data_IF_772728096395
#
_entry.id   IF_772728096395
#
_cell.length_a   1.000
_cell.length_b   1.000
_cell.length_c   1.000
_cell.angle_alpha   90.00
_cell.angle_beta   90.00
_cell.angle_gamma   90.00
#
_symmetry.space_group_name_H-M   'P 1'
#
loop_
_entity.id
_entity.type
_entity.pdbx_description
1 polymer ?
#
# COMPACT_ATOMS: atom_id res chain seq x y z
N UNK A 1 -18.46 -18.47 -3.06
CA UNK A 1 -18.80 -19.18 -4.51
C UNK A 1 -19.00 -18.40 -4.74
N UNK A 2 -17.16 -18.52 -6.03
CA UNK A 2 -16.45 -18.14 -6.80
C UNK A 2 -17.81 -18.93 -8.13
N UNK A 3 -18.68 -18.10 -8.70
CA UNK A 3 -19.29 -18.70 -9.92
C UNK A 3 -18.25 -17.93 -11.01
N UNK A 4 -17.40 -19.18 -11.46
CA UNK A 4 -16.89 -19.49 -12.65
C UNK A 4 -18.20 -19.10 -13.65
N UNK A 5 -18.60 -17.78 -14.28
CA UNK A 5 -19.61 -18.06 -14.78
C UNK A 5 -18.85 -18.00 -16.78
N UNK A 6 -19.33 -18.68 -17.01
CA UNK A 6 -18.62 -19.25 -18.71
C UNK A 6 -19.61 -18.71 -20.01
N UNK A 7 -19.28 -18.31 -21.11
CA UNK A 7 -19.83 -17.48 -21.35
C UNK A 7 -19.97 -18.94 -22.50
N UNK A 8 -21.63 -19.45 -22.81
CA UNK A 8 -22.31 -20.45 -23.39
C UNK A 8 -22.19 -19.90 -24.86
N UNK A 9 -22.65 -19.33 -25.14
CA UNK A 9 -22.97 -18.12 -26.50
C UNK A 9 -23.10 -16.70 -26.95
N UNK A 10 -22.76 -16.07 -27.64
CA UNK A 10 -22.98 -14.73 -28.24
C UNK A 10 -23.51 -14.55 -29.16
N UNK A 11 -24.97 -14.18 -29.53
CA UNK A 11 -25.63 -13.91 -30.35
C UNK A 11 -26.80 -12.60 -30.30
N UNK A 12 -27.72 -12.57 -31.27
CA UNK A 12 -28.46 -11.57 -31.42
C UNK A 12 -29.77 -12.06 -30.31
N UNK A 13 -30.47 -11.41 -29.38
CA UNK A 13 -31.97 -11.66 -28.86
C UNK A 13 -32.56 -12.39 -29.26
N UNK A 14 -32.96 -12.24 -30.77
CA UNK A 14 -34.41 -12.82 -31.34
C UNK A 14 -33.74 -14.22 -32.24
N UNK A 15 -32.74 -14.33 -32.07
CA UNK A 15 -32.20 -15.96 -32.33
C UNK A 15 -31.56 -16.79 -31.46
N UNK A 16 -30.58 -18.29 -31.49
CA UNK A 16 -30.68 -19.00 -31.02
C UNK A 16 -29.82 -19.00 -29.75
N UNK A 17 -30.00 -18.05 -28.91
CA UNK A 17 -29.80 -18.00 -27.45
C UNK A 17 -31.23 -18.20 -26.61
N UNK A 18 -31.93 -18.05 -27.40
CA UNK A 18 -33.51 -18.41 -26.36
C UNK A 18 -33.23 -20.02 -26.34
N UNK A 19 -33.15 -20.46 -27.31
CA UNK A 19 -32.77 -21.83 -26.98
C UNK A 19 -32.20 -22.40 -25.78
N UNK A 20 -31.39 -21.55 -24.86
CA UNK A 20 -30.88 -21.79 -23.69
C UNK A 20 -31.83 -21.47 -22.58
N UNK A 21 -32.67 -20.80 -23.02
CA UNK A 21 -33.50 -20.33 -21.50
C UNK A 21 -34.11 -21.88 -21.05
N UNK A 22 -33.96 -21.79 -19.91
CA UNK A 22 -34.37 -22.95 -18.83
C UNK A 22 -35.40 -22.28 -17.61
N UNK A 23 -36.10 -23.25 -16.67
CA UNK A 23 -36.65 -22.57 -15.68
C UNK A 23 -36.07 -22.04 -14.72
N UNK A 24 -34.56 -22.21 -14.59
CA UNK A 24 -33.80 -21.23 -14.19
C UNK A 24 -33.21 -20.10 -14.79
N UNK A 25 -33.11 -20.03 -15.71
CA UNK A 25 -32.76 -18.62 -16.52
C UNK A 25 -33.38 -17.53 -15.84
N UNK A 26 -31.66 -16.68 -15.32
CA UNK A 26 -33.00 -15.13 -15.01
C UNK A 26 -31.61 -14.67 -16.44
N UNK A 27 -33.31 -13.49 -16.89
CA UNK A 27 -33.24 -12.33 -17.59
C UNK A 27 -32.89 -10.91 -17.29
N UNK A 28 -31.92 -10.27 -17.50
CA UNK A 28 -31.11 -9.30 -17.50
C UNK A 28 -31.40 -8.14 -18.39
N UNK A 29 -32.70 -7.14 -18.55
CA UNK A 29 -32.49 -6.28 -19.86
C UNK A 29 -31.41 -5.07 -19.90
N UNK A 30 -30.41 -4.88 -20.70
CA UNK A 30 -29.80 -3.88 -20.34
C UNK A 30 -30.30 -2.69 -20.82
N UNK A 31 -30.86 -2.37 -21.08
CA UNK A 31 -31.74 -1.35 -21.18
C UNK A 31 -30.91 -0.01 -22.19
N UNK A 32 -30.51 -0.52 -22.83
CA UNK A 32 -29.11 -0.06 -24.29
C UNK A 32 -27.81 0.44 -23.61
N UNK A 33 -27.76 -0.04 -22.46
CA UNK A 33 -25.95 -0.31 -21.54
C UNK A 33 -25.53 -1.21 -22.59
N UNK A 34 -24.20 -0.83 -22.31
CA UNK A 34 -23.26 -2.30 -23.22
C UNK A 34 -22.60 -2.88 -22.21
N UNK A 35 -22.38 -4.08 -22.17
CA UNK A 35 -21.56 -5.07 -21.55
C UNK A 35 -19.83 -5.61 -22.60
N UNK A 36 -19.32 -5.06 -21.60
CA UNK A 36 -17.64 -5.14 -21.54
C UNK A 36 -17.33 -6.89 -21.21
N UNK A 37 -16.18 -6.94 -21.67
CA UNK A 37 -15.18 -7.94 -20.52
C UNK A 37 -14.84 -6.90 -19.61
N UNK A 38 -14.46 -7.80 -18.22
CA UNK A 38 -13.57 -7.23 -17.63
C UNK A 38 -12.14 -6.93 -17.76
N UNK A 39 -11.54 -6.09 -16.86
CA UNK A 39 -10.38 -5.59 -17.77
C UNK A 39 -9.19 -6.76 -16.73
N UNK A 40 -8.19 -7.28 -16.93
CA UNK A 40 -7.07 -8.13 -16.85
C UNK A 40 -6.08 -7.14 -16.47
N UNK A 41 -5.21 -6.85 -15.75
CA UNK A 41 -4.41 -6.05 -15.14
C UNK A 41 -3.05 -7.12 -15.25
N UNK A 42 -2.14 -7.03 -16.22
CA UNK A 42 -1.05 -8.33 -16.19
C UNK A 42 0.30 -7.59 -15.07
N UNK A 43 -0.14 -7.18 -14.05
CA UNK A 43 1.61 -6.90 -14.03
C UNK A 43 1.23 -6.12 -12.52
N UNK A 44 1.14 -6.40 -11.04
CA UNK A 44 0.78 -6.18 -10.17
C UNK A 44 0.92 -6.73 -8.71
N UNK A 45 1.65 -5.45 -7.80
CA UNK A 45 1.73 -6.16 -6.49
C UNK A 45 0.54 -5.89 -5.30
N UNK A 46 -0.57 -7.29 -5.83
CA UNK A 46 -1.81 -7.31 -5.27
C UNK A 46 -1.77 -6.88 -3.64
N UNK A 47 -1.00 -7.74 -2.77
CA UNK A 47 -1.05 -7.62 -1.74
C UNK A 47 -0.39 -6.50 -1.16
N UNK A 48 0.54 -5.88 -1.68
CA UNK A 48 0.99 -4.49 -1.56
C UNK A 48 0.64 -3.14 -1.28
N UNK A 49 -0.15 -3.26 -2.59
CA UNK A 49 -1.38 -2.10 -3.02
C UNK A 49 -2.60 -2.47 -1.82
N UNK A 50 -3.19 -3.66 -1.58
CA UNK A 50 -4.01 -3.86 -0.13
C UNK A 50 -3.33 -3.62 0.90
N UNK A 51 -2.20 -3.74 1.03
CA UNK A 51 -1.24 -3.04 2.54
C UNK A 51 -1.23 -1.57 2.31
N UNK A 52 -0.97 -1.23 1.45
CA UNK A 52 -0.91 0.49 1.04
C UNK A 52 -2.67 1.32 1.16
N UNK A 53 -3.64 0.54 1.10
CA UNK A 53 -4.73 1.02 1.18
C UNK A 53 -5.01 1.03 3.00
N UNK A 54 -4.62 0.11 3.63
CA UNK A 54 -4.91 -0.08 4.52
C UNK A 54 -3.64 1.34 5.33
N UNK A 55 -2.29 1.72 4.60
CA UNK A 55 -1.46 2.79 5.07
C UNK A 55 -2.31 4.17 5.20
N UNK A 56 -1.53 5.22 6.07
CA UNK A 56 -1.52 6.79 6.12
C UNK A 56 -1.92 7.40 4.82
N UNK A 57 -3.08 7.64 4.07
CA UNK A 57 -2.67 8.12 2.79
C UNK A 57 -2.50 9.30 2.97
N UNK A 58 -1.04 9.93 2.25
CA UNK A 58 -0.54 11.12 2.13
C UNK A 58 -0.17 11.79 0.75
N UNK A 59 -0.59 10.91 -0.75
CA UNK A 59 -1.02 11.22 -1.98
C UNK A 59 -2.02 12.95 -1.49
N UNK A 60 -1.26 13.79 -2.56
CA UNK A 60 -2.20 14.70 -2.79
C UNK A 60 -2.62 16.15 -1.60
N UNK A 61 -1.39 15.68 -0.44
CA UNK A 61 -1.43 16.54 0.76
C UNK A 61 -0.61 18.08 0.60
N UNK A 62 -1.33 18.96 0.54
CA UNK A 62 -0.73 20.14 0.33
C UNK A 62 -0.39 21.09 1.83
N UNK A 63 -0.19 21.14 2.74
CA UNK A 63 0.41 21.27 3.60
C UNK A 63 0.86 20.56 4.84
N UNK A 64 1.79 20.96 5.39
CA UNK A 64 2.26 20.91 7.00
C UNK A 64 1.52 20.47 7.51
N UNK A 65 0.25 21.21 8.10
CA UNK A 65 -0.83 20.59 9.07
C UNK A 65 -1.87 19.57 8.42
N UNK A 66 -2.12 19.26 7.24
CA UNK A 66 -2.65 18.58 6.57
C UNK A 66 -1.52 17.20 6.67
N UNK A 67 -0.58 17.06 6.28
CA UNK A 67 0.14 15.59 6.35
C UNK A 67 0.26 15.38 8.01
N UNK A 68 0.57 16.35 8.89
CA UNK A 68 0.46 16.00 10.33
C UNK A 68 -0.61 15.48 11.15
N UNK A 69 -1.82 15.98 10.58
CA UNK A 69 -3.21 15.67 10.85
C UNK A 69 -3.49 13.96 10.49
N UNK A 70 -3.38 14.08 9.27
CA UNK A 70 -3.23 12.27 8.88
C UNK A 70 -2.71 11.43 9.44
N UNK A 71 -1.48 11.96 10.08
CA UNK A 71 -0.56 10.64 10.61
C UNK A 71 -1.13 10.73 11.84
N UNK A 72 -1.65 12.00 12.66
CA UNK A 72 -2.39 11.70 13.63
C UNK A 72 -3.23 11.07 14.09
N UNK A 73 -4.19 11.41 13.05
CA UNK A 73 -5.12 10.41 13.05
C UNK A 73 -5.12 9.03 12.84
N UNK A 74 -3.95 8.62 12.03
CA UNK A 74 -3.53 6.78 12.43
C UNK A 74 -2.50 6.86 13.68
N UNK A 75 -2.08 8.07 14.21
CA UNK A 75 -1.53 7.49 15.62
C UNK A 75 -2.47 6.76 16.56
N UNK A 76 -3.91 7.77 16.51
CA UNK A 76 -4.80 7.92 17.46
C UNK A 76 -5.43 6.01 18.35
N UNK A 77 -5.47 5.64 16.92
CA UNK A 77 -5.96 4.08 17.01
C UNK A 77 -4.96 2.87 17.21
N UNK A 78 -4.17 3.25 17.74
CA UNK A 78 -2.61 2.09 17.95
C UNK A 78 -2.25 2.37 19.45
N UNK A 79 -2.21 1.10 19.70
CA UNK A 79 -1.30 0.40 20.97
C UNK A 79 0.33 0.68 20.77
N UNK A 80 0.92 1.18 21.73
CA UNK A 80 2.88 1.87 22.03
C UNK A 80 3.18 0.65 20.90
N UNK A 81 4.00 1.42 20.60
CA UNK A 81 5.27 0.37 19.68
C UNK A 81 4.47 -0.53 18.26
N UNK A 82 3.33 -0.27 17.99
CA UNK A 82 2.83 -0.62 17.01
C UNK A 82 3.56 0.52 15.75
N UNK A 83 3.47 0.30 14.73
CA UNK A 83 4.34 0.59 13.39
C UNK A 83 3.26 1.36 12.70
N UNK A 84 3.17 2.86 12.58
CA UNK A 84 2.43 3.89 11.77
C UNK A 84 3.40 3.95 10.06
N UNK A 85 2.09 3.35 9.25
CA UNK A 85 3.13 3.33 7.60
C UNK A 85 2.06 3.77 7.06
N UNK A 86 2.68 4.71 5.96
CA UNK A 86 2.18 5.09 5.23
C UNK A 86 3.06 6.15 4.14
N UNK A 87 2.76 7.15 3.10
CA UNK A 87 3.53 7.29 2.28
C UNK A 87 2.90 8.17 0.51
N UNK A 88 3.53 8.59 -0.30
CA UNK A 88 2.73 8.77 -1.09
C UNK A 88 2.54 10.67 -1.30
N UNK A 89 2.90 11.22 0.05
CA UNK A 89 3.72 12.69 0.25
C UNK A 89 5.03 13.28 -1.32
N UNK A 90 4.60 14.48 -1.61
CA UNK A 90 5.47 15.36 -2.38
C UNK A 90 5.55 16.69 -1.56
N UNK A 91 6.71 16.75 -0.86
CA UNK A 91 7.19 18.48 -0.87
C UNK A 91 6.96 19.37 -1.61
N UNK A 92 6.89 19.19 -3.04
CA UNK A 92 6.26 20.17 -3.63
C UNK A 92 5.00 21.03 -3.62
N UNK A 93 4.17 20.10 -3.30
CA UNK A 93 2.50 20.31 -3.12
C UNK A 93 2.67 21.24 -1.99
N UNK A 94 3.66 21.04 -1.14
CA UNK A 94 3.20 22.41 -0.31
C UNK A 94 4.45 22.86 0.11
N UNK A 95 4.83 23.70 -0.74
CA UNK A 95 6.27 24.99 -0.74
C UNK A 95 7.28 24.10 -1.45
N UNK A 96 7.55 23.27 -1.52
CA UNK A 96 9.10 22.57 -0.97
C UNK A 96 9.48 22.13 0.32
N UNK A 97 9.30 22.89 1.37
CA UNK A 97 9.51 22.45 3.06
C UNK A 97 9.67 20.92 3.01
N UNK A 98 10.95 20.92 3.46
CA UNK A 98 11.37 19.37 3.68
C UNK A 98 10.77 18.88 5.10
N UNK A 99 9.89 17.42 4.85
CA UNK A 99 9.34 17.13 6.48
C UNK A 99 11.05 16.29 7.10
N UNK A 100 10.85 16.91 8.34
CA UNK A 100 11.42 15.98 9.23
C UNK A 100 11.02 15.06 10.40
N UNK A 101 11.58 14.61 11.72
CA UNK A 101 10.89 13.56 12.14
C UNK A 101 10.49 14.37 13.36
N UNK A 102 10.95 15.81 13.62
CA UNK A 102 10.88 16.42 14.54
C UNK A 102 8.74 16.82 14.15
N UNK A 103 8.12 16.76 13.53
CA UNK A 103 6.86 17.27 12.38
C UNK A 103 6.28 15.88 13.50
N UNK A 104 6.85 14.89 13.31
CA UNK A 104 6.07 13.50 14.13
C UNK A 104 6.08 13.31 15.54
N UNK A 105 7.68 13.66 16.00
CA UNK A 105 7.51 12.84 17.31
C UNK A 105 6.89 13.27 18.55
N UNK A 106 6.23 14.88 18.43
CA UNK A 106 4.85 15.01 19.19
C UNK A 106 3.48 14.32 18.96
N UNK A 107 3.27 13.69 17.82
CA UNK A 107 1.83 13.51 17.85
C UNK A 107 2.32 11.48 17.34
N UNK A 108 3.59 11.19 17.85
CA UNK A 108 3.93 9.68 17.85
C UNK A 108 4.58 8.75 18.78
N UNK A 109 4.92 9.31 19.90
CA UNK A 109 6.29 9.56 20.90
C UNK A 109 6.05 8.15 21.36
N UNK A 110 5.34 7.30 21.09
CA UNK A 110 5.04 6.16 21.35
C UNK A 110 5.23 4.80 20.39
N UNK A 111 4.98 5.31 19.02
CA UNK A 111 4.58 4.74 17.84
C UNK A 111 5.53 4.81 16.69
N UNK A 112 6.72 4.04 16.42
CA UNK A 112 7.46 4.10 15.11
C UNK A 112 6.82 4.60 13.85
N UNK A 113 7.22 5.50 13.37
CA UNK A 113 6.54 6.05 11.92
C UNK A 113 6.97 5.98 10.35
N UNK A 114 6.62 5.45 9.70
CA UNK A 114 8.14 5.30 8.24
C UNK A 114 6.83 5.85 7.23
N UNK A 115 7.38 7.04 6.66
CA UNK A 115 6.14 7.36 5.22
C UNK A 115 6.92 7.73 4.13
N UNK A 116 6.69 6.82 3.63
CA UNK A 116 7.46 6.50 1.99
C UNK A 116 7.07 8.20 1.06
N UNK A 117 8.19 8.79 0.03
CA UNK A 117 7.71 9.48 -0.86
C UNK A 117 7.40 8.93 -1.69
N UNK A 118 6.36 9.86 -2.38
CA UNK A 118 5.80 9.66 -3.79
C UNK A 118 6.99 8.69 -5.08
N UNK A 119 7.96 9.59 -4.98
CA UNK A 119 8.97 9.21 -5.91
C UNK A 119 9.76 7.53 -5.63
N UNK A 120 9.01 7.17 -4.56
CA UNK A 120 9.68 5.59 -3.91
C UNK A 120 11.05 5.92 -3.62
N UNK A 121 12.12 6.37 -3.49
CA UNK A 121 13.25 7.05 -3.22
C UNK A 121 13.91 7.79 -2.20
N UNK A 122 12.87 8.18 -1.47
CA UNK A 122 12.96 8.55 0.04
C UNK A 122 11.87 8.24 0.99
N UNK A 123 11.92 8.44 2.37
CA UNK A 123 11.18 7.95 2.97
C UNK A 123 11.43 9.13 4.63
N UNK A 124 10.44 8.72 5.67
CA UNK A 124 10.58 9.85 6.47
C UNK A 124 10.30 9.34 7.14
N UNK A 125 11.27 8.78 9.05
CA UNK A 125 10.99 8.08 9.63
C UNK A 125 11.13 9.05 11.17
N UNK A 126 10.39 8.91 11.87
CA UNK A 126 10.57 9.72 13.34
C UNK A 126 11.44 9.24 14.84
N UNK A 127 11.97 9.89 15.58
CA UNK A 127 12.70 9.93 16.03
C UNK A 127 13.04 8.16 16.71
N UNK A 128 11.64 7.84 16.94
CA UNK A 128 11.51 6.71 17.56
C UNK A 128 12.09 5.39 16.64
N UNK A 129 11.79 5.39 15.65
CA UNK A 129 12.02 4.45 14.50
C UNK A 129 13.10 4.56 13.89
N UNK A 130 13.95 5.34 13.94
CA UNK A 130 15.53 5.31 13.94
C UNK A 130 15.88 5.11 15.21
N UNK A 131 15.89 5.23 16.15
CA UNK A 131 15.77 4.36 17.68
C UNK A 131 16.41 2.95 17.50
N UNK A 132 14.76 2.65 17.03
CA UNK A 132 14.75 1.15 16.92
C UNK A 132 16.07 0.67 15.49
N UNK A 133 15.71 1.34 15.03
CA UNK A 133 16.84 0.98 13.84
C UNK A 133 18.19 1.45 13.80
N UNK A 134 18.34 1.72 15.27
CA UNK A 134 19.77 1.78 15.75
C UNK A 134 20.66 3.35 14.67
N UNK A 135 20.05 4.42 14.16
CA UNK A 135 20.68 5.84 13.50
C UNK A 135 20.42 6.66 14.25
N UNK A 136 21.75 6.86 14.70
CA UNK A 136 22.55 8.06 14.81
C UNK A 136 23.32 8.90 13.94
N UNK A 137 23.57 9.74 14.74
CA UNK A 137 24.96 10.94 14.22
C UNK A 137 26.38 10.41 13.91
N UNK A 138 26.56 9.19 14.58
CA UNK A 138 28.17 8.63 14.02
C UNK A 138 27.76 7.48 13.32
N UNK A 139 26.29 7.00 12.59
CA UNK A 139 25.41 5.90 11.59
C UNK A 139 26.52 6.25 10.65
N UNK A 140 27.42 5.69 9.83
CA UNK A 140 27.84 5.89 8.50
C UNK A 140 26.35 5.73 7.26
N UNK A 141 26.37 6.61 5.92
CA UNK A 141 25.55 6.36 5.26
C UNK A 141 26.55 4.75 4.26
N UNK A 142 25.36 4.10 3.99
CA UNK A 142 25.44 3.30 3.51
C UNK A 142 25.25 3.62 1.63
N UNK A 143 26.53 2.12 1.48
CA UNK A 143 26.77 2.65 -0.06
C UNK A 143 25.66 2.23 -1.13
N UNK A 144 25.30 3.55 -2.06
CA UNK A 144 24.03 3.89 -2.71
C UNK A 144 22.85 4.46 -1.84
N UNK A 145 23.04 5.10 -0.55
CA UNK A 145 21.98 5.57 -0.37
C UNK A 145 22.47 6.93 1.10
N UNK A 146 21.69 7.61 1.26
CA UNK A 146 22.05 8.87 2.14
C UNK A 146 21.06 8.76 3.43
N UNK A 147 22.04 9.14 4.71
CA UNK A 147 21.07 9.72 5.57
C UNK A 147 21.12 11.34 6.00
N UNK A 148 20.02 11.78 5.98
CA UNK A 148 19.56 13.14 5.40
C UNK A 148 20.41 13.55 7.20
N UNK A 149 21.16 14.68 7.05
CA UNK A 149 21.20 15.30 8.84
C UNK A 149 21.67 16.94 8.41
N UNK A 150 21.50 17.33 9.68
CA UNK A 150 21.44 18.88 9.84
C UNK A 150 22.87 18.79 9.81
N UNK A 151 23.00 20.49 9.76
CA UNK A 151 24.60 21.25 9.84
C UNK A 151 25.25 20.34 11.06
N UNK A 152 25.08 19.87 12.44
CA UNK A 152 25.15 19.36 13.78
C UNK A 152 25.37 18.17 13.26
N UNK A 153 25.16 17.37 12.00
CA UNK A 153 25.42 15.87 11.77
C UNK A 153 23.88 15.13 12.47
N UNK A 154 23.46 15.06 13.28
CA UNK A 154 21.86 14.87 13.66
C UNK A 154 20.78 14.61 12.39
N UNK A 155 20.66 13.11 12.45
CA UNK A 155 19.65 12.47 11.44
C UNK A 155 18.43 13.25 11.41
N UNK A 156 17.78 13.98 10.21
CA UNK A 156 16.57 14.54 10.60
C UNK A 156 15.28 13.58 10.38
N UNK A 157 15.44 12.19 10.17
CA UNK A 157 14.72 11.64 9.72
C UNK A 157 14.33 11.04 8.23
N UNK A 158 15.23 11.84 7.36
CA UNK A 158 14.71 11.40 6.06
C UNK A 158 16.03 10.41 5.60
N UNK A 159 15.30 9.42 5.17
CA UNK A 159 16.58 8.41 4.24
C UNK A 159 16.35 8.30 2.79
N UNK A 160 17.61 8.28 2.08
CA UNK A 160 17.41 8.43 0.46
C UNK A 160 18.05 6.76 0.07
N UNK A 161 17.72 6.16 -1.11
CA UNK A 161 17.42 4.76 -1.41
C UNK A 161 17.78 3.84 -0.40
N UNK A 162 19.52 3.64 -0.84
CA UNK A 162 19.87 2.49 0.08
C UNK A 162 19.83 2.68 1.56
N UNK A 163 19.77 4.11 2.07
CA UNK A 163 19.61 3.99 3.81
C UNK A 163 18.65 3.69 4.04
N UNK A 164 17.32 3.78 3.17
CA UNK A 164 15.59 3.23 3.68
C UNK A 164 15.68 1.65 4.03
N UNK A 165 16.74 0.82 3.84
CA UNK A 165 16.91 -0.66 4.35
C UNK A 165 17.30 -0.50 6.18
N UNK A 166 17.69 0.34 6.38
CA UNK A 166 18.27 0.56 7.73
C UNK A 166 17.12 0.15 8.57
N UNK A 167 15.74 1.10 8.20
CA UNK A 167 14.69 1.22 8.98
C UNK A 167 13.74 0.01 8.64
N UNK A 168 13.38 -0.32 7.35
CA UNK A 168 13.12 -1.64 6.68
C UNK A 168 13.46 -3.30 7.61
N UNK A 169 14.64 -3.11 7.68
CA UNK A 169 15.16 -4.45 8.71
C UNK A 169 14.88 -4.38 9.61
N UNK A 170 13.79 -3.17 10.67
CA UNK A 170 13.53 -3.77 11.70
C UNK A 170 11.69 -2.97 11.74
N UNK A 171 10.94 -3.20 10.55
CA UNK A 171 9.76 -3.02 10.50
C UNK A 171 9.40 -4.66 10.76
N UNK A 172 8.52 -4.96 11.35
CA UNK A 172 7.95 -6.20 11.48
C UNK A 172 7.27 -6.44 10.31
N UNK A 173 7.62 -8.16 10.27
CA UNK A 173 7.36 -8.60 8.99
C UNK A 173 5.62 -8.60 8.92
N UNK A 174 4.40 -8.47 8.23
CA UNK A 174 3.11 -8.23 7.69
C UNK A 174 2.55 -9.96 8.45
N UNK A 175 1.52 -10.01 9.13
CA UNK A 175 1.35 -11.08 9.89
C UNK A 175 0.56 -11.30 8.58
N UNK A 176 0.67 -13.23 8.60
CA UNK A 176 -0.41 -13.50 7.75
C UNK A 176 -2.13 -13.07 7.67
N UNK A 177 -2.85 -12.33 8.73
CA UNK A 177 -3.92 -12.31 8.40
C UNK A 177 -4.14 -11.09 8.35
N UNK A 178 -2.94 -9.38 8.02
CA UNK A 178 -2.83 -8.99 7.76
C UNK A 178 -2.59 -8.62 6.35
N UNK A 179 -1.80 -9.41 5.63
CA UNK A 179 -2.05 -10.37 4.16
C UNK A 179 -3.59 -10.66 3.70
N UNK A 180 -4.15 -11.63 4.51
CA UNK A 180 -5.72 -11.84 3.45
C UNK A 180 -6.52 -10.75 4.07
N UNK A 181 -6.45 -9.83 5.15
CA UNK A 181 -7.13 -8.31 4.50
C UNK A 181 -6.74 -7.64 3.39
N UNK A 182 -5.58 -7.41 3.02
CA UNK A 182 -4.73 -6.74 2.46
C UNK A 182 -5.26 -7.49 1.07
N UNK A 183 -5.31 -9.06 0.81
CA UNK A 183 -5.82 -9.08 -0.38
C UNK A 183 -7.69 -8.99 -0.48
N UNK A 184 -8.25 -9.43 0.37
CA UNK A 184 -9.64 -8.94 0.54
C UNK A 184 -9.75 -7.40 -0.18
N UNK A 185 -9.09 -6.64 0.74
CA UNK A 185 -9.19 -4.52 0.47
C UNK A 185 -8.75 -4.82 -1.32
N UNK A 186 -7.72 -5.29 -1.79
CA UNK A 186 -6.97 -5.39 -2.98
C UNK A 186 -8.15 -5.27 -4.05
N UNK A 187 -9.09 -6.94 -3.86
CA UNK A 187 -9.42 -7.48 -4.84
C UNK A 187 -10.69 -6.94 -5.14
N UNK A 188 -11.24 -6.35 -3.72
CA UNK A 188 -12.29 -4.79 -3.87
C UNK A 188 -12.00 -3.78 -4.65
N UNK A 189 -11.05 -3.33 -4.44
CA UNK A 189 -10.53 -2.29 -5.42
C UNK A 189 -10.70 -2.59 -7.01
N UNK A 190 -9.66 -3.48 -7.20
CA UNK A 190 -9.76 -3.63 -8.33
C UNK A 190 -11.33 -3.88 -8.85
N UNK A 191 -12.54 -4.86 -8.73
CA UNK A 191 -13.52 -4.75 -8.90
C UNK A 191 -14.41 -3.35 -9.15
N UNK A 192 -13.92 -2.33 -8.10
CA UNK A 192 -14.59 -0.84 -8.02
C UNK A 192 -13.78 -0.69 -9.48
N UNK A 193 -13.32 -1.09 -10.20
CA UNK A 193 -12.69 -0.32 -11.41
C UNK A 193 -12.92 -1.30 -12.75
N UNK A 194 -13.65 -2.17 -12.04
CA UNK A 194 -13.83 -3.55 -13.80
C UNK A 194 -13.03 -4.11 -13.64
N UNK A 195 -11.33 -4.22 -12.98
CA UNK A 195 -10.67 -5.11 -12.59
C UNK A 195 -10.96 -6.78 -12.75
N UNK A 196 -11.16 -7.58 -13.29
CA UNK A 196 -11.83 -9.15 -13.22
C UNK A 196 -10.59 -9.89 -12.53
N UNK A 197 -9.24 -9.82 -13.03
CA UNK A 197 -8.21 -10.62 -13.10
C UNK A 197 -7.23 -9.32 -13.45
N UNK A 198 -6.15 -10.74 -12.03
CA UNK A 198 -5.04 -9.82 -11.67
C UNK A 198 -3.48 -10.46 -12.03
N UNK A 199 -2.74 -9.94 -12.32
CA UNK A 199 -1.40 -11.19 -12.62
C UNK A 199 -0.52 -10.70 -11.57
N UNK A 200 -0.16 -11.06 -10.00
CA UNK A 200 0.34 -10.80 -9.07
C UNK A 200 1.79 -11.15 -9.11
N UNK A 201 2.61 -10.02 -9.20
CA UNK A 201 4.51 -10.46 -9.10
C UNK A 201 4.78 -10.32 -8.32
N UNK A 202 4.22 -11.32 -6.84
CA UNK A 202 4.72 -11.25 -5.36
C UNK A 202 4.92 -10.04 -4.40
N UNK A 203 5.81 -10.20 -3.31
CA UNK A 203 6.27 -9.24 -2.66
C UNK A 203 7.22 -8.64 -3.32
N UNK A 204 7.32 -7.24 -2.88
CA UNK A 204 8.50 -5.99 -3.35
C UNK A 204 8.63 -5.43 -2.36
N UNK A 205 8.15 -5.76 -1.09
CA UNK A 205 8.68 -5.03 0.19
C UNK A 205 9.55 -5.34 1.20
N UNK A 206 9.56 -4.70 1.91
CA UNK A 206 11.03 -4.99 3.05
C UNK A 206 10.52 -5.40 4.07
N UNK A 207 11.00 -6.34 4.32
CA UNK A 207 10.24 -7.65 5.53
C UNK A 207 9.62 -8.31 5.19
N UNK A 208 9.60 -8.74 4.13
CA UNK A 208 8.95 -10.24 3.44
C UNK A 208 9.90 -11.03 3.41
N UNK A 209 9.39 -12.21 3.86
CA UNK A 209 10.24 -13.85 3.66
C UNK A 209 10.32 -14.18 2.47
N UNK A 210 11.45 -14.67 2.38
CA UNK A 210 11.79 -15.38 1.14
C UNK A 210 10.67 -16.88 0.08
N UNK A 211 10.14 -16.41 1.30
CA UNK A 211 8.76 -17.82 0.57
C UNK A 211 8.15 -17.00 0.10
N UNK A 212 7.47 -18.53 -0.96
CA UNK A 212 6.21 -17.58 -2.17
C UNK A 212 5.18 -17.23 -1.44
N UNK A 213 4.96 -15.82 -1.95
CA UNK A 213 3.69 -14.81 -1.72
C UNK A 213 2.35 -15.44 -1.81
N UNK A 214 2.07 -16.96 -1.80
CA UNK A 214 1.31 -17.83 -1.91
C UNK A 214 1.06 -18.94 -0.97
N UNK A 215 2.00 -19.16 -0.35
CA UNK A 215 1.72 -19.93 0.23
C UNK A 215 1.02 -19.86 1.97
N UNK A 216 1.38 -18.93 2.60
CA UNK A 216 -0.24 -18.35 3.61
C UNK A 216 -1.60 -18.55 3.63
N UNK A 217 -2.07 -18.40 1.84
CA UNK A 217 -3.21 -18.23 1.39
C UNK A 217 -3.63 -20.23 1.19
N UNK A 218 -2.71 -21.16 0.96
CA UNK A 218 -2.90 -22.22 1.14
C UNK A 218 -3.70 -23.02 2.21
N UNK A 219 -5.08 -23.67 1.97
CA UNK A 219 -5.84 -23.95 3.10
C UNK A 219 -6.94 -23.58 2.87
N UNK A 220 -7.42 -22.55 2.34
CA UNK A 220 -8.67 -21.87 2.10
C UNK A 220 -9.99 -23.07 0.89
#
# INVERSE_FOLDING_TARGET
IFCLLRLLKIDCIDCKVQEFKGRDTYELNLSGNVVLPGFIDSHVHLIDGGLQLARVPLRGVRSKDEFISRVKGAVRDKHPGEWVRGGGWNNDFWGGEIPTAAWLDDISPDNPVWLSRMDGHMGLANSLAMKIAGIDKNTNDPVGGTIVRTTEREPTGLLVDAAMKLVFNVIPEVSVNDRREALLTASRHALMRGVTTVVDVGSYVPGTSEEQTWQDFSGI
#
